data_IF_660105542909
#
_entry.id   IF_660105542909
#
_cell.length_a   1.000
_cell.length_b   1.000
_cell.length_c   1.000
_cell.angle_alpha   90.00
_cell.angle_beta   90.00
_cell.angle_gamma   90.00
#
_symmetry.space_group_name_H-M   'P 1'
#
loop_
_entity.id
_entity.type
_entity.pdbx_description
1 polymer ?
#
# COMPACT_ATOMS: atom_id res chain seq x y z
N UNK A 1 9.97 6.75 6.61
CA UNK A 1 10.34 5.80 6.16
C UNK A 1 9.28 5.01 6.88
N UNK A 2 8.60 3.94 5.92
CA UNK A 2 7.31 3.25 6.68
C UNK A 2 7.67 1.64 6.50
N UNK A 3 7.11 0.25 7.41
CA UNK A 3 8.04 -0.72 6.90
C UNK A 3 6.82 -1.32 7.41
N UNK A 4 6.38 -2.45 6.61
CA UNK A 4 5.08 -3.53 6.74
C UNK A 4 5.68 -4.77 6.10
N UNK A 5 6.08 -5.70 7.22
CA UNK A 5 7.23 -6.86 6.60
C UNK A 5 6.48 -8.19 7.83
N UNK A 6 6.32 -8.91 6.94
CA UNK A 6 5.76 -10.22 7.19
C UNK A 6 4.56 -10.83 8.19
N UNK A 7 3.75 -9.59 7.58
CA UNK A 7 2.36 -10.33 7.93
C UNK A 7 1.40 -11.13 7.31
N UNK A 8 0.86 -11.86 8.19
CA UNK A 8 -0.22 -12.53 7.32
C UNK A 8 -1.80 -12.10 6.72
N UNK A 9 -2.34 -11.64 5.92
CA UNK A 9 -3.35 -11.33 5.41
C UNK A 9 -4.54 -11.55 4.92
N UNK A 10 -5.92 -12.19 5.45
CA UNK A 10 -6.53 -12.72 4.43
C UNK A 10 -7.78 -12.07 4.34
N UNK A 11 -8.49 -12.31 3.38
CA UNK A 11 -9.97 -11.59 3.29
C UNK A 11 -9.94 -9.88 2.87
N UNK A 12 -10.57 -9.58 2.44
CA UNK A 12 -11.22 -8.41 2.20
C UNK A 12 -9.96 -7.20 1.29
N UNK A 13 -9.83 -6.31 1.39
CA UNK A 13 -8.88 -5.03 0.90
C UNK A 13 -7.72 -4.98 2.00
N UNK A 14 -6.40 -5.75 1.55
CA UNK A 14 -5.32 -5.92 2.50
C UNK A 14 -5.01 -5.19 2.28
N UNK A 15 -3.42 -4.46 1.60
CA UNK A 15 -2.56 -3.88 2.12
C UNK A 15 -3.11 -1.82 1.01
N UNK A 16 -3.52 -1.44 1.54
CA UNK A 16 -3.90 -0.18 1.13
C UNK A 16 -3.55 1.09 1.77
N UNK A 17 -2.99 1.79 1.38
CA UNK A 17 -2.32 3.21 1.05
C UNK A 17 -2.75 4.39 0.66
N UNK A 18 -4.27 4.87 1.37
CA UNK A 18 -4.88 5.69 0.84
C UNK A 18 -6.06 6.42 1.97
N UNK A 19 -7.09 6.82 1.91
CA UNK A 19 -6.72 7.59 0.25
C UNK A 19 -5.77 9.07 0.52
N UNK A 20 -5.06 9.37 -0.30
CA UNK A 20 -4.07 10.50 -0.14
C UNK A 20 -4.75 11.99 -0.86
N UNK A 21 -4.95 12.64 0.41
CA UNK A 21 -5.53 14.13 0.09
C UNK A 21 -4.10 15.03 -0.60
N UNK A 22 -5.09 16.27 -0.93
CA UNK A 22 -4.44 17.48 -0.85
C UNK A 22 -3.11 17.50 -0.52
N UNK A 23 -1.63 17.99 -0.81
CA UNK A 23 -0.77 18.24 -0.28
C UNK A 23 -0.08 17.01 0.88
N UNK A 24 -0.50 15.95 0.72
CA UNK A 24 -0.04 14.77 1.44
C UNK A 24 1.33 14.27 0.25
N UNK A 25 1.83 13.75 1.01
CA UNK A 25 3.49 12.75 0.48
C UNK A 25 3.13 11.56 1.42
N UNK A 26 3.10 10.22 0.70
CA UNK A 26 3.44 8.85 0.86
C UNK A 26 4.57 8.82 0.40
N UNK A 27 5.67 8.39 1.38
CA UNK A 27 7.34 8.10 1.12
C UNK A 27 7.95 7.01 1.40
N UNK A 28 8.91 6.43 0.97
CA UNK A 28 10.06 5.17 1.65
C UNK A 28 9.22 4.21 2.22
N UNK A 29 8.41 3.84 1.60
CA UNK A 29 7.03 3.04 2.42
C UNK A 29 7.87 1.30 1.88
N UNK A 30 8.27 0.64 2.44
CA UNK A 30 8.69 -1.06 2.10
C UNK A 30 7.96 -2.16 2.85
N UNK A 31 7.44 -2.23 1.89
CA UNK A 31 6.31 -3.80 1.79
C UNK A 31 6.92 -4.82 1.73
N UNK A 32 7.01 -5.63 2.77
CA UNK A 32 7.68 -6.68 2.25
C UNK A 32 8.04 -8.23 3.39
N UNK A 33 7.91 -9.34 2.44
CA UNK A 33 7.51 -10.64 3.21
C UNK A 33 6.70 -10.71 3.32
N UNK A 34 5.06 -10.25 3.03
CA UNK A 34 3.90 -10.41 3.47
C UNK A 34 3.09 -11.27 2.41
N UNK A 35 2.34 -12.13 3.06
CA UNK A 35 1.38 -13.52 2.77
C UNK A 35 0.73 -12.72 2.62
N UNK A 36 -0.29 -12.45 1.22
CA UNK A 36 -1.42 -12.33 1.25
C UNK A 36 -2.52 -13.66 0.31
N UNK A 37 -3.61 -14.11 0.97
CA UNK A 37 -4.24 -15.19 0.45
C UNK A 37 -5.91 -14.02 0.45
N UNK A 38 -6.54 -15.10 0.10
CA UNK A 38 -7.84 -14.76 -0.54
C UNK A 38 -8.67 -13.70 -0.26
N UNK A 39 -8.10 -12.83 -1.22
CA UNK A 39 -8.46 -11.31 -0.94
C UNK A 39 -8.45 -10.58 -2.24
N UNK A 40 -9.29 -9.46 -2.68
CA UNK A 40 -10.01 -8.89 -3.42
C UNK A 40 -8.73 -8.34 -3.97
N UNK A 41 -7.38 -7.90 -3.40
CA UNK A 41 -6.72 -7.03 -3.61
C UNK A 41 -5.20 -7.22 -3.12
N UNK A 42 -4.57 -7.21 -3.85
CA UNK A 42 -2.94 -7.78 -3.20
C UNK A 42 -2.50 -6.46 -2.42
N UNK A 43 -2.09 -5.50 -3.06
CA UNK A 43 -1.47 -4.07 -2.63
C UNK A 43 -1.90 -2.54 -3.56
N UNK A 44 -2.31 -1.93 -2.35
CA UNK A 44 -3.44 -0.84 -3.64
C UNK A 44 -3.09 0.33 -2.83
N UNK A 45 -3.15 1.40 -4.01
CA UNK A 45 -2.91 2.69 -3.53
C UNK A 45 -3.43 3.66 -4.18
N UNK A 46 -4.60 4.29 -3.48
CA UNK A 46 -5.27 5.36 -3.72
C UNK A 46 -5.38 6.86 -3.75
N UNK A 47 -5.15 7.15 -4.40
CA UNK A 47 -5.14 9.19 -4.29
C UNK A 47 -6.44 9.66 -4.75
N UNK A 48 -7.08 10.52 -4.23
CA UNK A 48 -7.99 11.11 -4.25
C UNK A 48 -8.02 11.62 -5.69
N UNK A 49 -9.65 11.80 -6.53
CA UNK A 49 -9.50 12.41 -7.63
C UNK A 49 -9.57 13.69 -7.70
N UNK A 50 -9.64 14.57 -7.08
CA UNK A 50 -9.78 15.86 -6.57
C UNK A 50 -8.13 16.48 -6.00
N UNK A 51 -7.54 15.56 -5.62
CA UNK A 51 -6.29 15.50 -5.05
C UNK A 51 -5.23 16.40 -6.10
N UNK A 52 -4.48 17.61 -5.44
CA UNK A 52 -3.26 18.52 -6.31
C UNK A 52 -1.92 18.46 -5.04
N UNK A 53 -1.09 18.01 -5.49
CA UNK A 53 0.15 18.61 -5.08
C UNK A 53 0.43 17.31 -4.01
N UNK A 54 0.16 16.20 -4.55
CA UNK A 54 0.54 15.00 -4.02
C UNK A 54 1.45 14.06 -4.37
N UNK A 55 2.46 13.33 -3.94
CA UNK A 55 3.25 12.50 -4.11
C UNK A 55 3.31 11.37 -3.24
N UNK A 56 3.56 10.43 -4.31
CA UNK A 56 3.85 9.05 -4.10
C UNK A 56 5.09 8.51 -4.42
N UNK A 57 6.44 7.89 -3.94
CA UNK A 57 7.17 7.92 -4.28
C UNK A 57 8.10 6.55 -3.64
N UNK A 58 8.88 6.07 -3.78
CA UNK A 58 9.58 5.04 -3.16
C UNK A 58 8.97 3.90 -2.35
N UNK A 59 7.74 3.31 -2.90
CA UNK A 59 7.52 2.10 -2.68
C UNK A 59 8.00 1.12 -3.16
N UNK A 60 8.46 -0.29 -1.89
CA UNK A 60 9.00 -1.10 -2.51
C UNK A 60 8.04 -1.93 -2.12
N UNK A 61 7.47 -3.09 -2.81
CA UNK A 61 6.65 -4.21 -2.26
C UNK A 61 7.52 -5.86 -3.05
N UNK A 62 7.61 -6.45 -2.05
CA UNK A 62 7.96 -7.92 -2.42
C UNK A 62 7.41 -9.16 -1.25
N UNK A 63 6.82 -9.52 -1.83
CA UNK A 63 5.78 -10.73 -1.11
C UNK A 63 5.37 -11.65 -2.48
N UNK A 64 4.73 -13.32 -1.29
CA UNK A 64 3.96 -14.00 -2.18
C UNK A 64 2.52 -14.26 -2.36
N UNK A 65 1.67 -13.67 -3.48
CA UNK A 65 0.39 -13.85 -3.40
C UNK A 65 0.37 -15.08 -3.70
N UNK A 66 -0.90 -15.97 -3.17
CA UNK A 66 -1.42 -17.41 -3.07
C UNK A 66 -2.67 -17.31 -2.72
#
# INVERSE_FOLDING_TARGET
NCLFKKNQCSGGHVISFGFIDTGKMVTDITVSGNTVTKSMYGLRIKVKAITTCAKVSGITYSGSFG
#
